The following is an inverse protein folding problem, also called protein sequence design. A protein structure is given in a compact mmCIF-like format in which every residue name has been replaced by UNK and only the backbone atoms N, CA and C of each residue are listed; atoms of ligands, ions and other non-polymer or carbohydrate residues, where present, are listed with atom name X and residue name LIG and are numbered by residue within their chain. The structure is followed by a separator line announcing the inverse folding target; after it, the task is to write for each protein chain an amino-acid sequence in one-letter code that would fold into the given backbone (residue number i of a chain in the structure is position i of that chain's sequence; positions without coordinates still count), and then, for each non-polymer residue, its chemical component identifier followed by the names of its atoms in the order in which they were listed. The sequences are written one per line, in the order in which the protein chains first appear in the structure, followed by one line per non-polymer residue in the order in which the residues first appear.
data_IF_106302177870
#
_entry.id   IF_106302177870
#
_cell.length_a   1.000
_cell.length_b   1.000
_cell.length_c   1.000
_cell.angle_alpha   90.00
_cell.angle_beta   90.00
_cell.angle_gamma   90.00
#
_symmetry.space_group_name_H-M   'P 1'
#
loop_
_entity.id
_entity.type
_entity.pdbx_description
1 polymer ?
#
# COMPACT_ATOMS: atom_id res chain seq x y z
N UNK A 1 -12.87 1.19 4.48
CA UNK A 1 -11.21 1.63 4.53
C UNK A 1 -10.86 2.07 6.09
N UNK A 2 -10.89 2.22 6.90
CA UNK A 2 -10.67 2.37 8.34
C UNK A 2 -10.24 0.48 8.45
N UNK A 3 -11.01 -0.09 9.14
CA UNK A 3 -10.49 -1.68 9.43
C UNK A 3 -9.68 -2.25 8.69
N UNK A 4 -9.60 -2.28 7.19
CA UNK A 4 -8.09 -2.60 6.87
C UNK A 4 -7.30 -1.67 7.14
N UNK A 5 -7.11 -0.40 7.46
CA UNK A 5 -5.66 0.57 7.71
C UNK A 5 -5.49 -0.13 8.93
N UNK A 6 -6.73 -0.38 9.67
CA UNK A 6 -6.10 -0.56 11.31
C UNK A 6 -5.89 -2.05 11.31
N UNK A 7 -6.02 -3.45 10.32
CA UNK A 7 -5.70 -4.43 10.63
C UNK A 7 -4.23 -3.95 9.82
N UNK A 8 -3.50 -3.73 8.64
CA UNK A 8 -2.42 -3.41 8.71
C UNK A 8 -1.52 -2.91 9.58
N UNK A 9 -1.85 -2.03 10.43
CA UNK A 9 -1.34 -1.24 11.49
C UNK A 9 -1.42 -2.37 13.08
N UNK A 10 -1.88 -3.30 12.81
CA UNK A 10 -1.97 -4.47 13.83
C UNK A 10 -0.36 -5.39 13.70
N UNK A 11 -0.07 -5.54 12.33
CA UNK A 11 1.08 -6.43 11.93
C UNK A 11 2.01 -5.34 12.41
N UNK A 12 2.21 -3.89 12.21
CA UNK A 12 3.19 -3.33 12.62
C UNK A 12 4.63 -3.23 13.98
N UNK A 13 5.44 -3.58 13.64
CA UNK A 13 6.16 -3.54 15.15
C UNK A 13 6.24 -1.77 15.82
N UNK A 14 7.04 -1.93 16.36
CA UNK A 14 7.15 -0.26 16.96
C UNK A 14 8.11 0.92 16.16
N UNK A 15 8.38 0.06 14.84
CA UNK A 15 8.98 0.76 13.66
C UNK A 15 8.45 1.36 12.59
N UNK A 16 6.65 0.77 12.60
CA UNK A 16 5.83 0.50 11.61
C UNK A 16 6.38 -0.49 10.86
N UNK A 17 6.91 -1.85 11.12
CA UNK A 17 7.34 -2.49 9.81
C UNK A 17 6.56 -4.36 10.48
N UNK A 18 6.13 -4.36 8.65
CA UNK A 18 5.82 -6.08 9.65
C UNK A 18 6.70 -6.76 10.18
N UNK A 19 5.95 -7.78 11.51
CA UNK A 19 6.87 -8.55 11.66
C UNK A 19 7.99 -9.49 10.97
N UNK A 20 8.73 -10.27 10.90
CA UNK A 20 9.41 -11.24 10.56
C UNK A 20 8.31 -12.82 9.66
N UNK A 21 7.63 -12.99 10.74
CA UNK A 21 6.58 -13.83 11.01
C UNK A 21 5.15 -13.46 10.23
N UNK A 22 5.15 -12.00 9.73
CA UNK A 22 3.57 -11.92 9.03
C UNK A 22 3.86 -11.33 7.44
N UNK A 23 4.89 -11.39 6.88
CA UNK A 23 4.83 -10.65 5.14
C UNK A 23 4.22 -10.76 4.58
N UNK A 24 3.78 -11.94 4.84
CA UNK A 24 2.29 -12.69 3.62
C UNK A 24 1.11 -11.86 4.09
N UNK A 25 0.75 -11.68 5.69
CA UNK A 25 -0.49 -11.50 6.04
C UNK A 25 -0.32 -9.68 6.32
N UNK A 26 0.94 -8.91 5.95
CA UNK A 26 0.82 -7.86 5.65
C UNK A 26 0.61 -7.56 4.80
N UNK A 27 1.33 -7.91 3.48
CA UNK A 27 0.94 -7.96 1.70
C UNK A 27 -0.29 -8.13 1.66
N UNK A 28 -1.19 -9.11 2.17
CA UNK A 28 -2.89 -9.40 2.18
C UNK A 28 -3.82 -8.05 2.98
N UNK A 29 -3.30 -7.43 3.66
CA UNK A 29 -3.59 -6.21 4.41
C UNK A 29 -3.62 -5.01 3.94
N UNK A 30 -2.05 -4.69 3.16
CA UNK A 30 -1.73 -3.69 2.46
C UNK A 30 -2.84 -3.49 0.79
N UNK A 31 -2.93 -4.94 0.33
CA UNK A 31 -3.67 -5.07 -1.19
C UNK A 31 -4.94 -4.44 -0.36
N UNK A 32 -5.73 -5.03 0.64
CA UNK A 32 -7.00 -4.54 1.00
C UNK A 32 -7.42 -3.25 1.63
N UNK A 33 -5.94 -2.34 1.75
CA UNK A 33 -6.63 -1.21 2.04
C UNK A 33 -6.48 -0.04 0.51
N UNK A 34 -5.48 -0.59 0.01
CA UNK A 34 -6.26 -0.03 -1.23
C UNK A 34 -7.38 -0.49 -2.15
N UNK A 35 -7.54 -1.62 -2.06
CA UNK A 35 -8.74 -2.45 -2.56
C UNK A 35 -10.01 -1.49 -2.20
N UNK A 36 -9.83 -1.36 -0.57
CA UNK A 36 -10.97 -0.21 -0.25
C UNK A 36 -10.77 0.84 -0.82
N UNK A 37 -9.95 1.47 -0.60
CA UNK A 37 -9.85 3.10 -1.26
C UNK A 37 -10.61 3.00 -2.85
N UNK A 38 -10.14 1.86 -3.38
CA UNK A 38 -10.14 1.59 -4.80
C UNK A 38 -11.88 1.72 -4.99
N UNK A 39 -12.46 1.00 -4.12
CA UNK A 39 -13.86 0.68 -4.00
C UNK A 39 -15.07 1.70 -3.36
N UNK A 40 -14.58 2.78 -2.67
CA UNK A 40 -15.41 3.90 -2.21
C UNK A 40 -15.43 4.97 -3.48
N UNK A 41 -14.17 5.16 -4.50
CA UNK A 41 -14.54 5.98 -5.78
C UNK A 41 -15.84 5.80 -6.30
N UNK A 42 -16.62 4.25 -6.12
CA UNK A 42 -17.83 3.92 -6.73
C UNK A 42 -17.52 3.69 -8.60
N UNK A 43 -16.07 3.28 -8.70
CA UNK A 43 -15.68 3.47 -10.20
C UNK A 43 -15.78 1.43 -10.63
N UNK A 44 -16.60 1.12 -11.30
CA UNK A 44 -16.80 -0.07 -11.45
C UNK A 44 -15.61 -0.61 -12.14
N UNK A 45 -15.47 0.08 -13.25
CA UNK A 45 -13.99 -0.37 -13.82
C UNK A 45 -12.67 -0.07 -13.22
N UNK A 46 -12.81 0.77 -12.47
CA UNK A 46 -11.26 0.74 -11.63
C UNK A 46 -11.23 -0.61 -10.58
N UNK A 47 -12.48 -1.02 -9.78
CA UNK A 47 -12.64 -1.91 -9.26
C UNK A 47 -11.84 -3.08 -9.72
N UNK A 48 -12.71 -3.12 -11.07
CA UNK A 48 -12.12 -4.33 -11.72
C UNK A 48 -10.99 -4.28 -12.32
N UNK A 49 -10.08 -2.95 -13.14
CA UNK A 49 -8.66 -3.35 -13.12
C UNK A 49 -8.13 -3.33 -11.80
N UNK A 50 -8.13 -3.09 -11.00
CA UNK A 50 -7.61 -3.44 -9.17
C UNK A 50 -7.68 -4.52 -8.92
N UNK A 51 -8.88 -5.61 -8.69
CA UNK A 51 -9.26 -6.50 -8.83
C UNK A 51 -8.09 -7.76 -9.67
N UNK A 52 -7.84 -7.18 -11.37
CA UNK A 52 -7.09 -8.28 -11.70
C UNK A 52 -5.50 -8.13 -11.60
N UNK A 53 -5.02 -6.70 -11.13
CA UNK A 53 -3.28 -6.30 -11.06
C UNK A 53 -3.51 -6.97 -9.25
N UNK A 54 -4.16 -6.62 -8.11
CA UNK A 54 -3.58 -6.45 -7.20
C UNK A 54 -3.11 -8.04 -6.57
N UNK A 55 -3.51 -8.91 -7.24
CA UNK A 55 -2.64 -10.43 -6.79
C UNK A 55 -1.05 -10.52 -7.27
N UNK A 56 -0.55 -9.78 -8.93
CA UNK A 56 0.55 -9.34 -8.94
C UNK A 56 1.28 -8.37 -8.19
N UNK A 57 0.86 -7.18 -7.48
CA UNK A 57 1.48 -6.26 -6.72
C UNK A 57 2.05 -7.41 -5.26
N UNK A 58 0.45 -7.96 -4.52
CA UNK A 58 0.93 -8.65 -3.12
C UNK A 58 2.13 -9.95 -3.17
N UNK A 59 2.08 -10.52 -4.16
CA UNK A 59 3.38 -11.44 -5.29
C UNK A 59 4.42 -10.60 -4.87
N UNK A 60 4.60 -9.46 -5.97
CA UNK A 60 5.94 -8.58 -5.54
C UNK A 60 6.04 -7.83 -4.11
N UNK A 61 5.11 -7.62 -3.62
CA UNK A 61 5.23 -6.96 -2.03
C UNK A 61 6.17 -8.51 -1.03
N UNK A 62 5.45 -9.44 -0.51
CA UNK A 62 5.95 -10.88 -0.55
C UNK A 62 7.43 -11.12 -0.78
N UNK A 63 7.71 -11.19 -1.95
CA UNK A 63 8.98 -11.16 -2.22
C UNK A 63 10.26 -10.14 -1.76
N UNK A 64 9.49 -9.04 -1.94
CA UNK A 64 11.04 -7.97 -1.61
C UNK A 64 10.36 -7.55 0.02
N UNK A 65 9.54 -8.00 0.52
CA UNK A 65 9.45 -7.87 2.22
C UNK A 65 10.80 -9.34 2.69
N UNK A 66 10.39 -10.38 2.04
CA UNK A 66 11.75 -11.40 2.60
C UNK A 66 13.41 -11.12 1.90
N UNK A 67 13.51 -10.42 0.73
CA UNK A 67 14.91 -10.46 0.07
C UNK A 67 15.52 -9.00 0.75
N UNK A 68 14.58 -8.21 1.53
CA UNK A 68 15.11 -6.82 1.78
C UNK A 68 15.37 -5.78 0.94
N UNK A 69 15.26 -5.94 -0.47
CA UNK A 69 15.66 -5.44 -1.69
C UNK A 69 14.48 -4.09 -1.87
N UNK A 70 13.25 -4.00 -1.25
CA UNK A 70 12.89 -2.47 -1.03
C UNK A 70 13.06 -1.94 -0.35
N UNK A 71 12.55 -0.36 0.02
CA UNK A 71 12.84 0.08 1.09
C UNK A 71 11.34 -0.37 1.79
N UNK A 72 11.81 0.04 3.29
CA UNK A 72 10.50 0.21 4.37
C UNK A 72 9.48 0.41 4.15
N UNK A 73 8.53 0.04 4.01
CA UNK A 73 7.13 0.42 3.50
C UNK A 73 6.89 0.68 5.23
N UNK A 74 6.13 2.47 5.29
CA UNK A 74 6.06 2.92 6.60
C UNK A 74 4.54 3.33 7.10
N UNK A 75 3.82 2.43 7.90
CA UNK A 75 2.54 2.79 7.79
C UNK A 75 1.34 4.59 8.02
N UNK A 76 2.62 4.78 8.13
CA UNK A 76 2.12 6.74 8.25
C UNK A 76 1.45 7.27 6.72
N UNK A 77 2.31 6.82 6.16
CA UNK A 77 1.92 7.04 4.62
C UNK A 77 0.37 6.60 4.30
N UNK A 78 -0.32 5.51 4.82
CA UNK A 78 -1.54 5.36 4.35
C UNK A 78 -2.60 6.00 5.64
N UNK A 79 -2.31 6.26 6.84
CA UNK A 79 -3.43 7.41 7.36
C UNK A 79 -3.31 8.66 6.37
N UNK A 80 -2.19 9.05 6.30
CA UNK A 80 -2.44 10.62 4.92
C UNK A 80 -3.15 10.35 4.21
N UNK A 81 -3.31 9.40 4.09
CA UNK A 81 -4.05 9.16 2.07
C UNK A 81 -5.72 9.32 3.03
N UNK A 82 -5.99 8.02 4.07
CA UNK A 82 -7.65 8.10 4.13
C UNK A 82 -7.56 9.89 5.10
N UNK A 83 -6.77 10.17 5.98
CA UNK A 83 -7.10 11.71 6.08
C UNK A 83 -7.31 12.61 5.15
N UNK A 84 -6.52 12.89 4.36
CA UNK A 84 -6.81 13.67 3.15
C UNK A 84 -8.21 13.01 2.17
N UNK A 85 -8.42 11.75 2.04
CA UNK A 85 -9.70 11.33 1.47
C UNK A 85 -10.83 12.14 2.48
N UNK A 86 -10.80 11.57 3.57
CA UNK A 86 -11.70 12.37 4.59
C UNK A 86 -12.33 13.81 4.52
N UNK A 87 -10.98 14.56 4.15
CA UNK A 87 -11.38 15.95 4.48
C UNK A 87 -12.40 16.28 3.06
N UNK A 88 -12.75 15.56 1.78
CA UNK A 88 -13.82 15.66 0.66
C UNK A 88 -12.49 16.05 -0.39
N UNK A 89 -11.52 16.85 0.13
CA UNK A 89 -10.53 17.41 -1.47
C UNK A 89 -9.68 16.39 -1.82
N UNK A 90 -10.54 16.39 -3.16
CA UNK A 90 -9.66 15.46 -4.50
C UNK A 90 -8.37 15.80 -4.67
N UNK A 91 -7.80 16.51 -4.55
CA UNK A 91 -6.21 17.39 -4.93
C UNK A 91 -5.64 16.92 -3.59
N UNK A 92 -6.11 16.90 -2.35
CA UNK A 92 -5.59 16.62 -1.38
C UNK A 92 -5.08 15.06 -1.10
N UNK A 93 -6.41 14.24 -1.72
CA UNK A 93 -6.18 12.67 -1.60
C UNK A 93 -5.32 12.43 -3.00
N UNK A 94 -5.10 13.39 -3.85
CA UNK A 94 -3.91 12.71 -4.85
C UNK A 94 -3.08 12.78 -4.22
N UNK A 95 -2.61 14.09 -4.10
CA UNK A 95 -1.13 14.58 -3.32
C UNK A 95 -0.80 13.71 -2.17
N UNK A 96 -1.36 12.84 -1.49
CA UNK A 96 -1.20 12.11 -0.49
C UNK A 96 -0.85 10.32 -1.33
N UNK A 97 -1.81 10.07 -1.87
CA UNK A 97 -1.34 8.81 -2.77
C UNK A 97 0.06 9.01 -3.86
N UNK A 98 -0.06 9.97 -4.25
CA UNK A 98 0.95 10.13 -4.73
C UNK A 98 2.51 9.73 -3.77
N UNK A 99 2.48 10.89 -3.10
CA UNK A 99 3.26 10.96 -1.95
C UNK A 99 3.55 9.25 -1.14
N UNK A 100 2.52 8.83 -1.13
CA UNK A 100 2.64 7.06 -0.91
C UNK A 100 3.12 6.12 -1.53
N UNK A 101 3.06 6.26 -2.91
CA UNK A 101 3.55 5.78 -3.87
C UNK A 101 5.10 6.41 -4.57
N UNK A 102 5.40 7.00 -4.34
CA UNK A 102 7.04 7.65 -4.31
C UNK A 102 7.67 6.93 -4.45
N UNK A 103 8.12 6.61 -2.79
CA UNK A 103 8.81 4.98 -2.21
C UNK A 103 9.05 4.15 -2.88
N UNK A 104 7.88 3.56 -2.85
CA UNK A 104 8.03 2.35 -3.78
C UNK A 104 7.92 2.03 -4.82
N UNK A 105 7.67 3.20 -5.78
CA UNK A 105 8.27 3.37 -7.03
C UNK A 105 9.43 3.60 -7.32
N UNK A 106 10.62 4.35 -6.81
CA UNK A 106 11.57 4.89 -6.80
C UNK A 106 12.59 3.29 -6.55
N UNK A 107 12.62 3.12 -5.51
CA UNK A 107 13.18 1.58 -5.37
C UNK A 107 12.96 0.40 -6.37
N UNK A 108 11.78 0.61 -7.20
CA UNK A 108 11.62 -0.41 -8.38
C UNK A 108 12.47 -0.18 -9.40
N UNK A 109 12.43 1.29 -9.99
CA UNK A 109 13.61 2.44 -10.68
C UNK A 109 15.01 1.71 -10.22
N UNK A 110 15.47 1.77 -9.43
CA UNK A 110 16.57 1.73 -8.67
C UNK A 110 16.81 0.42 -9.13
N UNK A 111 16.26 -1.04 -8.55
CA UNK A 111 16.63 -2.59 -8.85
C UNK A 111 16.49 -2.77 -10.68
N UNK A 112 16.00 -2.01 -11.65
CA UNK A 112 15.79 -2.01 -12.91
C UNK A 112 17.19 -1.45 -13.14
N UNK A 113 17.47 0.03 -12.85
CA UNK A 113 18.51 0.44 -13.07
C UNK A 113 19.90 -0.16 -12.54
N UNK A 114 19.84 -1.77 -11.95
CA UNK A 114 20.89 -2.01 -11.28
C UNK A 114 21.63 -2.77 -12.01
N UNK A 115 20.66 -3.48 -13.63
CA UNK A 115 21.20 -4.70 -14.10
C UNK A 115 21.84 -3.98 -15.51
#
# INVERSE_FOLDING_TARGET
MQAALDAVAELADAEGQPDSGSTELYADHDVAFHRAVVEAAHNTALTATYGWFSSSVREALVSSLDDQAMPKIVHGDHRAVMDAIATGDPEAAERATRALLDKPKRAVEALLDAD
#
